data_IF_682425505271
#
_entry.id   IF_682425505271
#
_cell.length_a   1.000
_cell.length_b   1.000
_cell.length_c   1.000
_cell.angle_alpha   90.00
_cell.angle_beta   90.00
_cell.angle_gamma   90.00
#
_symmetry.space_group_name_H-M   'P 1'
#
loop_
_entity.id
_entity.type
_entity.pdbx_description
1 polymer ?
#
# COMPACT_ATOMS: atom_id res chain seq x y z
N UNK A 1 25.41 -25.73 -14.81
CA UNK A 1 24.99 -25.51 -13.23
C UNK A 1 23.78 -24.64 -13.54
N UNK A 2 22.86 -24.90 -13.10
CA UNK A 2 21.80 -23.81 -13.00
C UNK A 2 22.14 -22.88 -12.03
N UNK A 3 21.13 -21.51 -12.32
CA UNK A 3 22.02 -20.16 -11.39
C UNK A 3 21.01 -20.39 -10.01
N UNK A 4 20.31 -21.75 -9.70
CA UNK A 4 19.37 -22.02 -8.98
C UNK A 4 20.51 -21.90 -7.51
N UNK A 5 21.81 -22.57 -8.17
CA UNK A 5 22.92 -22.90 -7.01
C UNK A 5 23.42 -21.14 -6.30
N UNK A 6 23.66 -20.68 -7.38
CA UNK A 6 24.45 -19.45 -7.22
C UNK A 6 23.59 -18.36 -5.84
N UNK A 7 22.58 -17.96 -5.78
CA UNK A 7 21.46 -17.64 -4.80
C UNK A 7 21.67 -18.28 -3.81
N UNK A 8 21.50 -19.12 -4.03
CA UNK A 8 21.71 -20.52 -2.50
C UNK A 8 22.87 -20.16 -2.20
N UNK A 9 24.40 -20.54 -2.97
CA UNK A 9 25.67 -19.93 -2.24
C UNK A 9 25.94 -18.91 -1.45
N UNK A 10 25.38 -17.82 -2.95
CA UNK A 10 25.92 -16.77 -2.07
C UNK A 10 24.92 -16.23 -1.25
N UNK A 11 23.69 -16.77 -0.95
CA UNK A 11 23.12 -16.14 0.52
C UNK A 11 23.56 -16.99 1.43
N UNK A 12 24.20 -18.21 1.57
CA UNK A 12 25.15 -18.60 2.83
C UNK A 12 26.53 -17.96 3.06
N UNK A 13 26.82 -17.18 1.56
CA UNK A 13 27.90 -16.57 2.00
C UNK A 13 28.07 -15.31 2.75
N UNK A 14 26.73 -14.68 2.48
CA UNK A 14 26.39 -13.13 2.83
C UNK A 14 25.60 -13.24 4.42
N UNK A 15 25.56 -14.30 5.10
CA UNK A 15 24.55 -14.49 6.38
C UNK A 15 23.31 -14.64 5.67
N UNK A 16 23.01 -14.52 4.59
CA UNK A 16 21.14 -14.47 4.37
C UNK A 16 20.42 -15.91 4.85
N UNK A 17 19.24 -15.73 5.53
CA UNK A 17 19.01 -16.83 6.54
C UNK A 17 17.78 -18.28 4.52
N UNK A 18 17.50 -17.19 3.67
CA UNK A 18 17.36 -17.43 2.73
C UNK A 18 17.17 -17.09 1.63
N UNK A 19 17.27 -17.60 0.48
CA UNK A 19 17.65 -17.28 -1.08
C UNK A 19 16.66 -16.05 -1.19
N UNK A 20 15.76 -16.08 -0.95
CA UNK A 20 14.30 -15.35 -1.35
C UNK A 20 14.87 -13.77 -0.98
N UNK A 21 15.80 -13.30 -0.12
CA UNK A 21 16.62 -12.16 0.50
C UNK A 21 16.80 -11.53 -0.74
N UNK A 22 17.35 -12.07 -2.41
CA UNK A 22 17.98 -11.12 -3.09
C UNK A 22 16.64 -10.79 -4.10
N UNK A 23 15.42 -11.88 -3.80
CA UNK A 23 14.54 -11.31 -4.65
C UNK A 23 14.11 -10.07 -4.14
N UNK A 24 14.00 -9.72 -2.52
CA UNK A 24 13.71 -8.33 -1.89
C UNK A 24 14.37 -7.47 -2.57
N UNK A 25 16.20 -7.62 -2.42
CA UNK A 25 16.78 -6.47 -3.00
C UNK A 25 16.62 -6.38 -4.60
N UNK A 26 16.00 -7.42 -5.42
CA UNK A 26 16.47 -6.96 -6.87
C UNK A 26 14.91 -6.06 -6.82
N UNK A 27 13.32 -6.49 -5.91
CA UNK A 27 12.28 -5.75 -6.31
C UNK A 27 12.82 -4.03 -5.63
N UNK A 28 13.64 -3.97 -4.50
CA UNK A 28 13.96 -2.86 -3.78
C UNK A 28 15.12 -2.05 -5.41
N UNK A 29 16.15 -2.15 -5.82
CA UNK A 29 16.45 -1.91 -6.86
C UNK A 29 15.60 -1.51 -8.22
N UNK A 30 14.88 -2.11 -8.29
CA UNK A 30 13.60 -1.93 -9.23
C UNK A 30 12.95 -1.02 -9.05
N UNK A 31 12.42 -1.30 -7.43
CA UNK A 31 10.84 0.13 -7.74
C UNK A 31 11.43 1.22 -6.58
N UNK A 32 12.87 1.20 -5.65
CA UNK A 32 12.96 1.96 -5.02
C UNK A 32 11.98 2.11 -3.61
N UNK A 33 11.42 0.85 -3.48
CA UNK A 33 10.91 0.43 -1.97
C UNK A 33 11.43 0.62 -0.93
N UNK A 34 12.56 0.80 -0.48
CA UNK A 34 13.17 1.32 0.73
C UNK A 34 14.13 2.91 0.73
N UNK A 35 13.58 3.25 2.02
CA UNK A 35 14.10 4.44 2.15
C UNK A 35 15.14 4.17 3.73
N UNK A 36 15.78 5.38 4.27
CA UNK A 36 16.53 5.55 5.27
C UNK A 36 15.50 6.24 6.50
N UNK A 37 15.03 5.50 7.35
CA UNK A 37 14.15 5.68 8.76
C UNK A 37 12.86 5.24 8.46
N UNK A 38 12.49 4.51 7.48
CA UNK A 38 11.20 3.88 7.57
C UNK A 38 10.68 2.94 8.24
N UNK A 39 9.48 2.92 8.46
CA UNK A 39 8.74 1.68 9.35
C UNK A 39 8.67 0.95 8.05
N UNK A 40 8.75 -0.59 8.22
CA UNK A 40 8.47 -2.06 6.95
C UNK A 40 7.94 -3.10 7.82
N UNK A 41 6.93 -3.60 7.39
CA UNK A 41 6.24 -4.88 7.72
C UNK A 41 6.61 -5.78 6.75
N UNK A 42 6.55 -7.22 7.65
CA UNK A 42 6.75 -8.40 6.48
C UNK A 42 6.13 -9.59 6.88
N UNK A 43 5.06 -9.74 5.76
CA UNK A 43 3.59 -10.29 6.25
C UNK A 43 4.20 -12.11 5.75
N UNK A 44 4.35 -13.02 6.41
CA UNK A 44 4.86 -14.25 5.90
C UNK A 44 6.58 -14.03 6.80
N UNK A 45 7.03 -14.04 7.19
CA UNK A 45 8.36 -13.02 7.27
C UNK A 45 9.58 -14.37 7.60
N UNK A 46 8.87 -15.48 7.95
CA UNK A 46 9.83 -16.88 7.91
C UNK A 46 10.73 -17.26 7.01
N UNK A 47 12.02 -17.70 6.97
CA UNK A 47 12.66 -17.72 8.31
C UNK A 47 13.35 -16.12 8.72
N UNK A 48 13.05 -15.22 7.70
CA UNK A 48 13.70 -13.66 8.22
C UNK A 48 14.77 -13.16 6.96
N UNK A 49 14.67 -14.05 5.96
CA UNK A 49 15.60 -13.58 5.20
C UNK A 49 15.55 -11.86 4.33
N UNK A 50 14.08 -11.78 4.47
CA UNK A 50 13.75 -10.81 3.87
C UNK A 50 14.02 -9.34 5.23
N UNK A 51 12.97 -10.19 6.22
CA UNK A 51 13.82 -8.89 7.37
C UNK A 51 15.09 -8.71 7.58
N UNK A 52 16.10 -9.24 7.30
CA UNK A 52 17.08 -9.01 6.96
C UNK A 52 17.64 -8.04 6.00
N UNK A 53 17.24 -8.28 4.55
CA UNK A 53 17.32 -7.15 4.00
C UNK A 53 16.02 -5.58 4.13
N UNK A 54 15.32 -5.29 4.61
CA UNK A 54 14.69 -4.70 5.15
C UNK A 54 15.97 -3.82 6.35
N UNK A 55 15.69 -4.34 7.07
CA UNK A 55 16.60 -4.14 8.58
C UNK A 55 18.05 -3.16 7.35
N UNK A 56 19.13 -3.60 6.73
CA UNK A 56 20.27 -3.35 6.09
C UNK A 56 19.31 -1.62 5.20
N UNK A 57 18.64 -2.07 4.60
CA UNK A 57 17.91 -0.71 3.93
C UNK A 57 17.71 0.67 4.26
N UNK A 58 16.66 0.56 5.44
CA UNK A 58 16.17 1.35 6.27
C UNK A 58 17.18 1.52 7.30
N UNK A 59 17.95 0.77 7.88
CA UNK A 59 19.02 1.27 8.73
C UNK A 59 18.98 1.34 10.49
N UNK A 60 19.62 1.71 10.89
CA UNK A 60 19.43 2.20 12.73
C UNK A 60 18.27 2.86 13.28
N UNK A 61 17.73 4.15 12.23
CA UNK A 61 16.30 4.78 12.21
C UNK A 61 15.67 4.30 11.76
N UNK A 62 15.33 3.26 11.12
CA UNK A 62 14.04 2.46 10.84
C UNK A 62 13.25 1.44 11.75
N UNK A 63 12.49 1.16 11.32
CA UNK A 63 11.28 -0.04 12.40
C UNK A 63 11.02 -1.01 11.26
N UNK A 64 11.56 -2.49 11.82
CA UNK A 64 11.20 -3.62 11.15
C UNK A 64 10.42 -4.84 11.67
N UNK A 65 9.57 -4.89 11.04
CA UNK A 65 8.08 -5.92 11.73
C UNK A 65 8.24 -6.95 11.27
N UNK A 66 8.37 -8.26 11.50
CA UNK A 66 7.58 -9.50 10.90
C UNK A 66 6.97 -10.30 11.80
N UNK A 67 5.62 -11.04 10.92
CA UNK A 67 4.98 -12.12 11.11
C UNK A 67 4.79 -12.81 10.28
N UNK A 68 4.40 -14.16 11.05
CA UNK A 68 4.49 -15.43 10.88
C UNK A 68 3.82 -16.27 11.70
N UNK A 69 3.53 -17.37 10.75
CA UNK A 69 2.71 -19.10 11.77
C UNK A 69 3.86 -19.69 12.17
N UNK A 70 5.15 -19.53 12.02
CA UNK A 70 6.26 -19.84 12.32
C UNK A 70 6.99 -19.17 13.13
N UNK A 71 7.78 -19.62 14.03
CA UNK A 71 8.74 -18.88 14.89
C UNK A 71 9.83 -18.42 14.06
N UNK A 72 9.86 -17.28 14.01
CA UNK A 72 11.12 -16.75 13.53
C UNK A 72 12.37 -16.67 14.49
N UNK A 73 13.67 -17.55 14.22
CA UNK A 73 14.38 -17.29 15.23
C UNK A 73 15.22 -15.59 15.07
N UNK A 74 15.58 -15.04 16.45
CA UNK A 74 16.17 -13.64 16.51
C UNK A 74 17.35 -13.48 16.04
N UNK A 75 16.93 -12.40 15.36
CA UNK A 75 18.16 -11.74 13.89
C UNK A 75 19.74 -10.74 14.97
N UNK A 76 20.13 -11.65 15.29
CA UNK A 76 21.56 -11.01 16.29
C UNK A 76 22.17 -9.80 16.09
N UNK A 77 22.19 -9.70 14.48
CA UNK A 77 22.80 -8.57 14.34
C UNK A 77 21.85 -7.08 13.61
N UNK A 78 20.48 -7.50 13.92
CA UNK A 78 19.35 -6.28 13.46
C UNK A 78 18.23 -6.51 14.49
N UNK A 79 17.95 -4.78 14.60
CA UNK A 79 16.92 -4.70 15.43
C UNK A 79 15.80 -4.76 14.58
N UNK A 80 14.64 -5.94 15.17
CA UNK A 80 13.65 -6.49 14.38
C UNK A 80 12.42 -6.97 15.32
N UNK A 81 11.47 -6.57 15.44
CA UNK A 81 10.86 -6.42 16.18
C UNK A 81 9.91 -8.27 15.12
N UNK A 82 9.58 -9.26 15.97
CA UNK A 82 9.14 -10.36 15.31
C UNK A 82 8.11 -11.39 15.99
N UNK A 83 7.00 -11.35 15.55
CA UNK A 83 5.29 -11.69 15.96
C UNK A 83 5.20 -13.43 15.60
N UNK A 84 4.81 -14.04 16.12
CA UNK A 84 4.52 -15.27 15.97
C UNK A 84 2.98 -15.43 15.69
N UNK A 85 2.00 -15.36 15.01
CA UNK A 85 0.92 -14.96 14.58
C UNK A 85 -0.27 -15.39 12.90
N UNK A 86 -0.91 -15.30 12.82
CA UNK A 86 -2.07 -15.61 11.77
C UNK A 86 -1.99 -13.93 11.61
N UNK A 87 -1.46 -13.76 10.38
CA UNK A 87 -1.85 -12.32 9.83
C UNK A 87 -3.63 -11.89 10.14
N UNK A 88 -3.87 -13.01 9.35
CA UNK A 88 -5.37 -12.78 9.72
C UNK A 88 -6.66 -12.75 10.41
N UNK A 89 -5.73 -12.87 12.14
CA UNK A 89 -6.63 -12.79 13.61
C UNK A 89 -6.61 -11.31 13.83
N UNK A 90 -7.57 -10.73 14.49
CA UNK A 90 -7.35 -9.94 15.13
C UNK A 90 -6.77 -9.44 16.03
N UNK A 91 -5.97 -10.27 16.84
CA UNK A 91 -4.89 -9.90 18.03
C UNK A 91 -4.03 -9.78 17.54
N UNK A 92 -3.14 -10.15 16.37
CA UNK A 92 -2.04 -10.29 15.49
C UNK A 92 -2.69 -8.87 14.79
N UNK A 93 -3.55 -8.44 14.07
CA UNK A 93 -3.69 -7.18 13.50
C UNK A 93 -3.15 -6.11 14.28
N UNK A 94 -4.16 -6.03 15.53
CA UNK A 94 -4.37 -4.75 16.46
C UNK A 94 -2.34 -5.14 17.38
N UNK A 95 -1.72 -6.18 17.12
CA UNK A 95 -0.24 -6.05 17.66
C UNK A 95 0.49 -5.41 16.41
N UNK A 96 0.46 -5.39 15.27
CA UNK A 96 0.73 -4.83 14.28
C UNK A 96 0.94 -3.39 14.29
N UNK A 97 -0.43 -2.86 14.11
CA UNK A 97 -1.09 -1.60 14.38
C UNK A 97 -0.01 -0.75 15.40
N UNK A 98 -0.78 -1.47 16.47
CA UNK A 98 0.61 -1.29 17.63
C UNK A 98 2.05 -1.02 17.51
N UNK A 99 2.93 -1.99 16.87
CA UNK A 99 4.19 -1.98 16.38
C UNK A 99 4.79 -0.75 15.50
N UNK A 100 3.83 -0.60 14.51
CA UNK A 100 3.85 0.26 13.16
C UNK A 100 3.72 1.76 13.76
N UNK A 101 2.68 1.93 15.00
CA UNK A 101 2.54 3.26 16.18
C UNK A 101 1.51 3.88 14.79
N UNK A 102 1.07 5.49 15.45
CA UNK A 102 0.38 6.03 14.95
C UNK A 102 0.44 6.63 13.50
N UNK A 103 1.78 6.77 13.39
CA UNK A 103 2.10 7.04 11.74
C UNK A 103 1.69 6.13 10.80
N UNK A 104 1.79 4.47 11.06
CA UNK A 104 1.41 3.47 10.45
C UNK A 104 3.00 2.95 9.42
N UNK A 105 2.87 1.92 8.83
CA UNK A 105 3.76 1.81 7.81
C UNK A 105 4.33 2.58 6.38
N UNK A 106 5.67 2.78 6.51
CA UNK A 106 6.05 3.45 5.28
C UNK A 106 5.96 2.50 4.26
N UNK A 107 6.16 1.09 4.18
CA UNK A 107 6.14 0.13 3.28
C UNK A 107 6.09 -2.02 4.07
N UNK A 108 4.78 -2.48 3.30
CA UNK A 108 4.48 -4.05 3.71
C UNK A 108 4.80 -4.62 2.44
N UNK A 109 5.34 -5.69 2.98
CA UNK A 109 6.03 -6.83 1.50
C UNK A 109 5.54 -7.84 2.43
N UNK A 110 5.18 -9.03 1.63
CA UNK A 110 5.06 -10.39 1.57
C UNK A 110 5.43 -11.95 0.54
N UNK A 111 6.50 -12.60 0.61
CA UNK A 111 6.77 -13.42 -0.12
C UNK A 111 5.91 -14.84 0.25
N UNK A 112 4.75 -14.58 0.82
CA UNK A 112 4.39 -15.63 1.06
C UNK A 112 3.78 -16.70 0.17
N UNK A 113 3.70 -18.28 0.24
CA UNK A 113 3.13 -18.99 -0.79
C UNK A 113 2.42 -20.03 0.21
N UNK A 114 1.58 -20.35 -0.97
CA UNK A 114 0.56 -21.55 -0.17
C UNK A 114 1.42 -23.05 -0.61
N UNK A 115 1.00 -24.08 0.56
CA UNK A 115 1.56 -25.13 0.53
C UNK A 115 1.13 -25.72 -0.74
N UNK A 116 1.97 -26.09 -1.64
CA UNK A 116 2.10 -26.41 -3.17
C UNK A 116 1.68 -27.72 -3.10
N UNK A 117 0.12 -28.35 -3.81
CA UNK A 117 0.26 -29.36 -4.26
C UNK A 117 0.33 -29.62 -5.79
N UNK A 118 1.21 -29.03 -6.48
CA UNK A 118 1.19 -29.03 -7.82
C UNK A 118 0.28 -28.89 -8.89
N UNK A 119 -0.96 -29.01 -8.46
CA UNK A 119 -2.05 -28.58 -9.39
C UNK A 119 -1.97 -26.93 -9.67
N UNK A 120 -1.54 -26.54 -11.02
CA UNK A 120 -1.55 -25.41 -11.25
C UNK A 120 -2.60 -24.50 -11.11
N UNK A 121 -3.96 -24.68 -11.17
CA UNK A 121 -4.69 -24.03 -11.19
C UNK A 121 -5.44 -24.01 -9.96
N UNK A 122 -5.07 -24.80 -8.80
CA UNK A 122 -5.25 -24.92 -7.45
C UNK A 122 -4.36 -23.77 -6.35
N UNK A 123 -3.20 -24.17 -6.80
CA UNK A 123 -2.03 -23.02 -6.47
C UNK A 123 -1.79 -21.87 -6.81
N UNK A 124 -2.43 -21.44 -7.98
CA UNK A 124 -2.54 -20.14 -7.98
C UNK A 124 -3.52 -19.82 -7.40
N UNK A 125 -4.81 -20.18 -7.60
CA UNK A 125 -5.90 -19.32 -6.37
C UNK A 125 -5.60 -19.26 -5.05
N UNK A 126 -4.73 -20.37 -4.57
CA UNK A 126 -3.96 -19.94 -3.12
C UNK A 126 -3.78 -18.80 -2.81
N UNK A 127 -2.75 -18.93 -4.46
CA UNK A 127 -1.55 -17.53 -4.44
C UNK A 127 -2.18 -16.31 -4.28
N UNK A 128 -3.35 -16.10 -5.62
CA UNK A 128 -4.30 -14.57 -4.88
C UNK A 128 -4.84 -14.69 -3.41
N UNK A 129 -5.48 -15.80 -3.09
CA UNK A 129 -6.37 -15.86 -1.91
C UNK A 129 -5.31 -15.11 -0.83
N UNK A 130 -4.01 -15.54 -0.71
CA UNK A 130 -3.05 -15.35 0.15
C UNK A 130 -2.58 -13.49 -0.03
N UNK A 131 -2.52 -13.38 -1.31
CA UNK A 131 -2.09 -12.04 -1.78
C UNK A 131 -3.04 -10.90 -1.30
N UNK A 132 -4.34 -11.13 -1.50
CA UNK A 132 -5.69 -10.63 -1.19
C UNK A 132 -5.57 -10.59 0.43
N UNK A 133 -5.49 -11.24 1.07
CA UNK A 133 -5.47 -11.19 2.39
C UNK A 133 -4.16 -10.21 3.08
N UNK A 134 -2.92 -10.31 2.43
CA UNK A 134 -1.63 -9.72 2.22
C UNK A 134 -2.10 -8.25 2.28
N UNK A 135 -2.69 -7.68 1.38
CA UNK A 135 -3.34 -6.47 0.78
C UNK A 135 -4.44 -5.85 1.50
N UNK A 136 -5.51 -6.71 2.05
CA UNK A 136 -6.06 -6.17 3.48
C UNK A 136 -5.82 -5.74 4.58
N UNK A 137 -4.44 -6.69 4.99
CA UNK A 137 -3.84 -6.38 6.58
C UNK A 137 -2.56 -4.73 5.56
N UNK A 138 -2.37 -4.94 4.98
CA UNK A 138 -1.40 -3.61 3.84
C UNK A 138 -2.04 -2.45 4.34
N UNK A 139 -3.62 -2.75 3.77
CA UNK A 139 -4.52 -1.42 3.81
C UNK A 139 -4.60 -0.22 5.41
N UNK A 140 -4.79 -1.73 6.28
CA UNK A 140 -4.89 -1.19 8.01
C UNK A 140 -3.55 -0.96 8.32
N UNK A 141 -2.43 -1.33 7.90
CA UNK A 141 -1.15 -0.77 8.66
C UNK A 141 -0.18 0.41 7.79
N UNK A 142 -0.67 0.44 6.69
CA UNK A 142 -0.09 1.71 5.71
C UNK A 142 -0.35 2.93 6.12
N UNK A 143 1.09 4.21 6.07
CA UNK A 143 0.71 5.00 6.30
C UNK A 143 0.06 5.62 4.82
N UNK A 144 -0.72 7.07 4.45
CA UNK A 144 -0.96 7.77 3.11
C UNK A 144 0.63 7.51 2.60
N UNK A 145 0.05 7.05 1.32
CA UNK A 145 2.00 7.33 0.41
C UNK A 145 2.42 5.84 0.56
N UNK A 146 2.26 5.46 1.26
CA UNK A 146 2.90 4.00 1.73
C UNK A 146 2.51 2.80 0.83
N UNK A 147 4.06 2.15 0.41
CA UNK A 147 4.01 1.27 -0.82
C UNK A 147 4.00 -0.45 0.06
N UNK A 148 3.27 -1.31 -1.26
CA UNK A 148 3.15 -2.58 -1.17
C UNK A 148 3.77 -3.82 -2.26
N UNK A 149 4.10 -4.79 -1.47
CA UNK A 149 4.77 -6.05 -2.48
C UNK A 149 4.63 -6.71 -1.96
N UNK A 150 3.29 -7.67 -3.15
CA UNK A 150 3.42 -9.14 -2.71
C UNK A 150 3.87 -9.84 -3.63
N UNK A 151 3.99 -11.19 -3.25
CA UNK A 151 4.12 -11.89 -4.36
C UNK A 151 2.73 -13.25 -4.74
N UNK A 152 2.63 -13.41 -6.09
CA UNK A 152 1.68 -13.74 -6.75
C UNK A 152 1.92 -14.84 -7.62
N UNK A 153 1.24 -15.62 -8.15
CA UNK A 153 1.47 -16.44 -9.11
C UNK A 153 0.85 -16.06 -10.35
N UNK A 154 1.54 -15.93 -11.59
CA UNK A 154 1.05 -15.94 -12.93
C UNK A 154 -0.44 -16.82 -13.02
N UNK A 155 -1.78 -16.68 -13.81
CA UNK A 155 -2.26 -16.88 -13.75
C UNK A 155 -3.65 -16.49 -14.09
N UNK A 156 -4.96 -17.72 -14.03
CA UNK A 156 -6.40 -16.36 -14.83
C UNK A 156 -6.54 -15.05 -13.49
N UNK A 157 -6.90 -15.69 -12.43
CA UNK A 157 -7.12 -14.49 -11.50
C UNK A 157 -6.34 -13.19 -11.22
N UNK A 158 -5.22 -13.44 -11.62
CA UNK A 158 -4.17 -11.72 -11.17
C UNK A 158 -4.36 -10.96 -11.66
N UNK A 159 -4.91 -10.82 -12.99
CA UNK A 159 -5.59 -9.33 -13.59
C UNK A 159 -7.12 -8.41 -12.68
N UNK A 160 -7.56 -9.73 -12.41
CA UNK A 160 -8.87 -9.49 -11.03
C UNK A 160 -7.72 -8.62 -10.08
N UNK A 161 -6.95 -9.51 -9.45
CA UNK A 161 -6.79 -9.14 -8.39
C UNK A 161 -5.92 -7.82 -8.58
N UNK A 162 -4.74 -7.42 -9.87
CA UNK A 162 -4.47 -6.07 -10.26
C UNK A 162 -5.29 -4.76 -10.22
N UNK A 163 -7.00 -5.38 -11.10
CA UNK A 163 -7.68 -4.05 -11.03
C UNK A 163 -8.19 -3.97 -9.49
N UNK A 164 -8.45 -5.03 -8.74
CA UNK A 164 -9.01 -4.69 -7.10
C UNK A 164 -7.71 -3.74 -6.13
N UNK A 165 -6.48 -3.89 -6.81
CA UNK A 165 -5.65 -3.04 -5.63
C UNK A 165 -5.14 -1.87 -6.39
N UNK A 166 -5.20 -1.44 -8.06
CA UNK A 166 -5.24 -0.25 -8.80
C UNK A 166 -5.77 0.98 -8.28
N UNK A 167 -6.86 0.73 -7.98
CA UNK A 167 -7.76 2.08 -7.28
C UNK A 167 -6.99 2.82 -5.93
N UNK A 168 -6.59 1.85 -4.95
CA UNK A 168 -6.15 2.31 -3.72
C UNK A 168 -4.62 2.87 -3.97
N UNK A 169 -4.15 2.58 -5.04
CA UNK A 169 -2.45 3.25 -5.30
C UNK A 169 -2.23 4.43 -6.50
N UNK A 170 -1.46 5.18 -6.28
CA UNK A 170 -1.31 5.98 -7.33
C UNK A 170 -0.30 5.60 -8.49
N UNK A 171 0.29 4.14 -8.50
CA UNK A 171 1.07 3.68 -9.34
C UNK A 171 1.13 2.06 -9.16
N UNK A 172 0.49 0.79 -10.11
CA UNK A 172 1.30 -0.19 -9.96
C UNK A 172 1.90 -0.80 -10.78
N UNK A 173 2.83 -1.86 -10.41
CA UNK A 173 3.51 -2.45 -11.62
C UNK A 173 3.92 -4.34 -11.43
N UNK A 174 3.90 -5.10 -12.13
CA UNK A 174 3.98 -6.45 -11.76
C UNK A 174 5.66 -6.35 -12.29
N UNK A 175 6.79 -7.01 -11.11
CA UNK A 175 7.60 -7.18 -11.36
C UNK A 175 8.16 -9.10 -11.09
N UNK A 176 9.31 -9.44 -12.04
CA UNK A 176 10.00 -10.82 -11.67
C UNK A 176 11.21 -10.38 -11.56
N UNK A 177 11.63 -10.59 -10.30
CA UNK A 177 12.93 -10.74 -9.87
C UNK A 177 14.17 -11.91 -10.73
N UNK A 178 15.23 -11.51 -11.21
CA UNK A 178 15.97 -12.55 -11.80
C UNK A 178 16.35 -13.75 -10.51
N UNK A 179 15.98 -13.33 -9.59
CA UNK A 179 16.65 -14.34 -8.47
C UNK A 179 15.30 -15.16 -8.20
N UNK A 180 14.19 -15.10 -9.08
CA UNK A 180 12.64 -16.27 -9.04
C UNK A 180 13.67 -17.55 -9.80
N UNK A 181 12.92 -18.31 -9.96
CA UNK A 181 13.42 -19.81 -10.54
C UNK A 181 12.89 -19.69 -12.02
N UNK A 182 13.51 -19.96 -12.96
CA UNK A 182 12.90 -20.10 -14.40
C UNK A 182 11.85 -20.86 -14.22
N UNK A 183 11.56 -21.74 -13.54
CA UNK A 183 10.40 -22.74 -13.27
C UNK A 183 9.15 -22.29 -13.18
N UNK A 184 9.04 -21.02 -12.04
CA UNK A 184 8.55 -20.94 -11.05
C UNK A 184 7.51 -19.93 -11.67
N UNK A 185 6.22 -19.77 -11.24
CA UNK A 185 5.24 -18.58 -11.88
C UNK A 185 4.85 -17.73 -11.21
N UNK A 186 5.93 -17.41 -10.19
CA UNK A 186 5.74 -16.35 -9.28
C UNK A 186 6.27 -14.92 -9.57
N UNK A 187 5.44 -13.81 -9.83
CA UNK A 187 5.47 -12.63 -10.01
C UNK A 187 5.00 -11.96 -8.27
N UNK A 188 5.50 -10.24 -8.59
CA UNK A 188 5.63 -9.57 -7.11
C UNK A 188 5.09 -8.20 -8.11
N UNK A 189 3.50 -8.23 -7.56
CA UNK A 189 2.75 -6.78 -7.74
C UNK A 189 3.11 -5.92 -6.86
N UNK A 190 4.02 -4.74 -7.37
CA UNK A 190 4.63 -3.65 -6.71
C UNK A 190 3.84 -2.52 -7.03
N UNK A 191 2.70 -2.01 -5.60
CA UNK A 191 2.36 -0.85 -5.66
C UNK A 191 2.96 0.31 -4.61
N UNK A 192 2.71 1.22 -5.16
CA UNK A 192 3.04 2.89 -4.65
C UNK A 192 2.34 3.44 -4.55
N UNK A 193 2.66 4.56 -3.54
CA UNK A 193 1.60 5.30 -3.11
C UNK A 193 0.52 5.40 -2.35
N UNK A 194 -0.41 4.37 -1.47
CA UNK A 194 -1.60 4.10 -0.85
C UNK A 194 -2.13 5.19 -1.18
N UNK A 195 -3.38 5.74 -1.54
CA UNK A 195 -4.10 6.54 -1.74
C UNK A 195 -5.28 6.80 -0.24
N UNK A 196 -5.36 7.54 0.51
CA UNK A 196 -6.29 7.59 1.67
C UNK A 196 -6.84 8.78 1.41
N UNK A 197 -7.27 9.55 0.61
CA UNK A 197 -7.50 10.79 0.18
C UNK A 197 -9.30 10.75 0.46
N UNK A 198 -9.70 11.97 0.98
CA UNK A 198 -11.14 11.52 1.73
C UNK A 198 -11.77 12.48 0.42
N UNK A 199 -11.07 13.01 -0.73
CA UNK A 199 -11.91 13.33 -1.91
C UNK A 199 -11.04 12.77 -2.72
N UNK A 200 -11.79 13.05 -4.24
CA UNK A 200 -11.32 12.94 -4.99
C UNK A 200 -11.37 13.67 -6.36
N UNK A 201 -10.30 13.75 -7.11
CA UNK A 201 -10.47 15.05 -8.27
C UNK A 201 -12.01 14.94 -9.28
N UNK A 202 -11.88 16.29 -9.43
CA UNK A 202 -13.01 16.66 -9.52
C UNK A 202 -14.79 16.75 -8.34
N UNK A 203 -14.64 16.67 -7.20
CA UNK A 203 -15.19 16.12 -6.42
C UNK A 203 -15.46 18.18 -6.25
N UNK A 204 -16.64 18.43 -5.31
CA UNK A 204 -16.91 19.93 -5.35
C UNK A 204 -17.46 20.16 -4.04
N UNK A 205 -16.66 20.50 -3.27
CA UNK A 205 -16.98 20.58 -1.35
C UNK A 205 -16.48 21.81 -1.08
N UNK A 206 -17.78 22.70 0.04
CA UNK A 206 -17.24 23.74 0.44
C UNK A 206 -16.32 23.31 1.92
N UNK A 207 -14.94 24.05 1.81
CA UNK A 207 -14.10 24.22 2.61
C UNK A 207 -13.98 25.43 3.34
N UNK A 208 -13.36 25.39 4.45
CA UNK A 208 -12.84 26.58 5.28
C UNK A 208 -11.23 26.80 5.34
N UNK A 209 -10.92 27.99 4.49
CA UNK A 209 -9.16 28.17 4.98
C UNK A 209 -8.64 28.37 6.05
N UNK A 210 -7.97 27.36 6.85
CA UNK A 210 -7.64 27.49 8.36
C UNK A 210 -5.87 28.23 8.64
N UNK A 211 -5.15 27.77 7.16
CA UNK A 211 -3.85 28.35 7.20
C UNK A 211 -3.60 28.89 6.17
N UNK A 212 -2.39 29.77 5.82
CA UNK A 212 -1.46 29.91 4.16
C UNK A 212 -0.63 29.08 4.38
N UNK A 213 -0.76 28.43 2.38
CA UNK A 213 0.87 27.99 2.69
C UNK A 213 2.29 28.71 2.25
N UNK A 214 3.17 28.02 2.39
CA UNK A 214 4.60 29.12 1.71
C UNK A 214 4.37 29.65 0.28
N UNK A 215 3.68 28.93 -0.61
CA UNK A 215 3.64 29.47 -1.77
C UNK A 215 2.52 30.94 -2.15
N UNK A 216 1.41 31.14 -0.79
CA UNK A 216 0.09 31.94 -0.77
C UNK A 216 -0.67 31.68 -0.96
N UNK A 217 -1.15 30.06 -1.16
CA UNK A 217 -2.31 29.22 -1.70
C UNK A 217 -3.07 29.35 -0.13
N UNK A 218 -4.03 28.99 0.26
CA UNK A 218 -4.73 28.60 1.56
C UNK A 218 -4.93 27.39 1.52
N UNK A 219 -4.79 26.71 2.63
CA UNK A 219 -4.68 25.44 3.34
C UNK A 219 -6.05 24.93 4.12
N UNK A 220 -7.08 24.28 3.37
CA UNK A 220 -7.93 23.86 4.05
C UNK A 220 -7.93 22.26 4.63
N UNK A 221 -8.52 21.80 5.60
CA UNK A 221 -8.22 20.19 6.13
C UNK A 221 -9.81 19.84 5.86
N UNK A 222 -9.74 18.41 5.47
CA UNK A 222 -11.02 17.18 5.05
C UNK A 222 -10.72 16.47 5.72
N UNK A 223 -11.14 16.00 7.08
CA UNK A 223 -11.03 14.87 7.77
C UNK A 223 -9.45 14.64 8.27
N UNK A 224 -8.54 15.62 8.16
CA UNK A 224 -7.19 15.67 8.31
C UNK A 224 -6.52 15.76 7.57
N UNK A 225 -7.37 15.77 6.10
CA UNK A 225 -6.26 16.12 5.07
C UNK A 225 -5.98 17.14 4.78
N UNK A 226 -4.95 17.75 4.12
CA UNK A 226 -4.53 18.81 3.65
C UNK A 226 -5.04 19.11 2.19
N UNK A 227 -6.03 19.95 1.76
CA UNK A 227 -6.22 20.78 0.55
C UNK A 227 -5.73 21.94 0.29
N UNK A 228 -4.55 22.18 -0.63
CA UNK A 228 -4.35 23.48 -0.99
C UNK A 228 -5.05 24.09 -2.38
N UNK A 229 -5.56 25.11 -1.68
CA UNK A 229 -6.60 26.02 -2.13
C UNK A 229 -6.15 27.51 -3.20
N UNK A 230 -6.07 27.71 -4.30
CA UNK A 230 -5.82 28.77 -4.73
C UNK A 230 -6.23 29.48 -4.69
N UNK A 231 -5.53 31.06 -3.94
CA UNK A 231 -6.04 32.69 -3.68
C UNK A 231 -7.09 32.27 -3.14
N UNK A 232 -6.86 31.46 -2.25
CA UNK A 232 -7.92 31.80 -1.13
C UNK A 232 -7.27 32.18 0.44
N UNK A 233 -8.00 32.83 0.88
CA UNK A 233 -7.68 33.35 2.34
C UNK A 233 -8.11 32.95 3.54
N UNK A 234 -7.12 33.11 4.74
CA UNK A 234 -7.51 32.44 5.96
C UNK A 234 -8.90 32.72 6.49
N UNK A 235 -9.14 32.25 7.40
CA UNK A 235 -11.00 32.57 7.81
C UNK A 235 -11.67 32.43 6.67
N UNK A 236 -11.52 32.44 5.16
CA UNK A 236 -12.63 32.18 4.33
C UNK A 236 -13.44 31.23 4.08
N UNK A 237 -14.40 30.78 3.81
CA UNK A 237 -15.47 29.74 3.55
C UNK A 237 -15.28 29.79 1.83
N UNK A 238 -15.53 28.69 1.53
CA UNK A 238 -15.58 28.63 -0.39
C UNK A 238 -15.59 27.05 -0.39
N UNK A 239 -16.39 27.01 -1.83
CA UNK A 239 -17.38 26.62 -2.69
C UNK A 239 -15.40 25.87 -3.45
N UNK A 240 -15.09 25.02 -3.89
CA UNK A 240 -13.99 24.62 -4.34
C UNK A 240 -13.98 23.06 -5.20
N UNK A 241 -13.63 23.36 -6.61
CA UNK A 241 -13.32 21.82 -7.05
C UNK A 241 -11.98 21.66 -7.04
N UNK A 242 -11.54 19.89 -6.79
CA UNK A 242 -10.25 19.34 -6.48
C UNK A 242 -9.81 18.80 -7.72
N UNK A 243 -9.04 19.78 -7.77
CA UNK A 243 -7.81 19.59 -9.34
C UNK A 243 -7.14 17.99 -9.22
N UNK A 244 -6.44 17.79 -8.10
CA UNK A 244 -5.74 16.75 -7.80
C UNK A 244 -5.74 16.22 -6.64
N UNK A 245 -6.14 14.72 -6.18
CA UNK A 245 -5.68 14.26 -4.71
C UNK A 245 -4.36 13.56 -4.64
N UNK A 246 -3.82 13.70 -4.39
CA UNK A 246 -2.58 13.07 -3.70
C UNK A 246 -2.46 12.42 -2.42
N UNK A 247 -2.12 10.89 -1.97
CA UNK A 247 -2.26 10.44 -0.95
C UNK A 247 -2.03 10.89 -0.08
N UNK A 248 -1.31 11.93 0.49
CA UNK A 248 -0.89 13.16 1.60
C UNK A 248 -1.65 14.40 1.35
N UNK A 249 -1.91 15.22 0.36
CA UNK A 249 -2.77 16.11 0.21
C UNK A 249 -2.81 16.88 -1.24
N UNK A 250 -3.87 17.66 -1.37
CA UNK A 250 -5.00 17.37 -2.73
C UNK A 250 -4.44 19.52 -3.23
N UNK A 251 -4.77 19.45 -4.48
CA UNK A 251 -5.16 21.25 -4.83
C UNK A 251 -6.21 21.00 -5.24
N UNK A 252 -6.99 22.43 -4.84
CA UNK A 252 -8.18 22.49 -5.71
C UNK A 252 -8.37 24.12 -5.94
N UNK A 253 -9.31 24.76 -6.59
CA UNK A 253 -9.24 25.84 -7.38
C UNK A 253 -10.90 26.32 -6.73
N UNK A 254 -11.05 27.35 -6.93
CA UNK A 254 -12.31 28.34 -6.50
C UNK A 254 -13.42 27.45 -7.60
N UNK A 255 -14.25 27.42 -7.38
CA UNK A 255 -15.61 27.24 -8.04
C UNK A 255 -16.36 28.85 -8.32
N UNK A 256 -16.52 29.35 -9.16
CA UNK A 256 -16.97 31.10 -9.43
C UNK A 256 -19.08 30.51 -9.40
N UNK A 257 -18.72 31.77 -8.80
CA UNK A 257 -20.29 31.75 -8.30
C UNK A 257 -21.23 31.48 -9.26
N UNK A 258 -21.34 31.66 -10.33
CA UNK A 258 -21.96 31.19 -11.67
C UNK A 258 -22.82 29.68 -12.00
N UNK A 259 -21.49 29.18 -11.58
CA UNK A 259 -21.68 27.67 -11.58
C UNK A 259 -22.58 26.78 -10.91
N UNK A 260 -22.74 27.41 -9.37
CA UNK A 260 -23.24 26.94 -8.45
C UNK A 260 -25.10 26.38 -8.54
N UNK A 261 -25.40 27.10 -9.61
CA UNK A 261 -27.33 27.09 -9.97
C UNK A 261 -27.81 26.15 -10.56
N UNK A 262 -27.07 25.34 -11.34
CA UNK A 262 -27.59 24.56 -11.94
C UNK A 262 -27.98 23.39 -11.60
N UNK A 263 -27.66 22.62 -10.20
CA UNK A 263 -27.89 20.98 -10.21
C UNK A 263 -28.83 20.98 -8.90
N UNK A 264 -29.72 21.97 -8.54
CA UNK A 264 -30.70 22.11 -7.82
C UNK A 264 -32.10 21.85 -8.12
N UNK A 265 -32.12 22.31 -9.49
CA UNK A 265 -33.50 22.59 -10.46
C UNK A 265 -34.02 21.21 -10.62
N UNK A 266 -33.54 19.96 -10.63
CA UNK A 266 -33.88 18.54 -11.19
C UNK A 266 -34.17 17.67 -10.74
N UNK A 267 -34.51 18.19 -9.22
CA UNK A 267 -35.69 17.28 -8.52
C UNK A 267 -36.90 17.29 -8.33
N UNK A 268 -37.44 18.53 -8.64
CA UNK A 268 -39.03 18.85 -8.04
C UNK A 268 -39.93 18.90 -9.48
N UNK A 269 -39.99 18.24 -10.43
CA UNK A 269 -40.82 17.85 -11.34
C UNK A 269 -41.40 16.54 -11.56
N UNK A 270 -41.82 15.95 -10.55
CA UNK A 270 -42.85 14.71 -11.10
C UNK A 270 -43.21 13.60 -10.03
N UNK A 271 -44.28 14.70 -9.15
CA UNK A 271 -45.56 14.54 -8.92
C UNK A 271 -46.91 14.85 -8.73
N UNK A 272 -47.71 14.81 -9.54
CA UNK A 272 -49.13 15.36 -9.91
C UNK A 272 -49.64 14.52 -10.71
N UNK A 273 -50.88 14.08 -11.03
CA UNK A 273 -51.88 13.77 -12.07
C UNK A 273 -51.61 12.32 -12.30
N UNK A 274 -52.10 11.23 -12.11
CA UNK A 274 -54.04 11.33 -12.54
C UNK A 274 -54.23 9.73 -11.36
N UNK A 275 -55.96 10.56 -10.69
CA UNK A 275 -56.82 9.90 -10.17
C UNK A 275 -57.96 10.28 -11.13
N UNK A 276 -58.24 9.34 -12.14
CA UNK A 276 -60.13 9.36 -12.43
C UNK A 276 -59.63 8.54 -14.22
N UNK A 277 -60.46 6.94 -13.69
CA UNK A 277 -61.83 6.67 -14.61
C UNK A 277 -61.40 4.79 -14.37
#
# INVERSE_FOLDING_TARGET
MSGKDEYYNRSKQQGYRARSAYKLKQLDEEANLFERGETVVDLGAAPGGWLQVAAEEVGESGTVVGVDLQRIEDLEEHDVETLRGDMTDERTRHYLREAVGERGADVVVSDMAPNMTGEYALDHARSVHLARQAFDVAKELLAPGGDFAVKVFQGEDLDAFREDVRPEFEYIRTVVPPASRDSSSEVYLVAKGLNTAPVAAGDRIEVTVEERGDEGDGIAYVEGYSLFVADAAVGETVTVEVDDAKPRFGFASRVAADDAGESAESAESGEAAESDE
#
